data_IF_421425537784
#
_entry.id   IF_421425537784
#
_cell.length_a   1.000
_cell.length_b   1.000
_cell.length_c   1.000
_cell.angle_alpha   90.00
_cell.angle_beta   90.00
_cell.angle_gamma   90.00
#
_symmetry.space_group_name_H-M   'P 1'
#
loop_
_entity.id
_entity.type
_entity.pdbx_description
1 polymer ?
#
# COMPACT_ATOMS: atom_id res chain seq x y z
N UNK A 1 11.61 -28.70 -7.72
CA UNK A 1 11.32 -29.20 -6.62
C UNK A 1 11.32 -27.60 -6.07
N UNK A 2 10.29 -26.97 -5.64
CA UNK A 2 9.99 -25.40 -4.48
C UNK A 2 11.12 -26.07 -3.25
N UNK A 3 12.26 -25.03 -3.05
CA UNK A 3 12.74 -25.35 -2.08
C UNK A 3 11.93 -24.89 -0.63
N UNK A 4 11.62 -25.66 -0.03
CA UNK A 4 10.97 -25.53 1.31
C UNK A 4 11.55 -24.52 2.21
N UNK A 5 10.72 -23.74 2.81
CA UNK A 5 10.91 -22.33 3.51
C UNK A 5 11.12 -23.09 4.85
N UNK A 6 12.28 -22.90 5.19
CA UNK A 6 12.81 -23.36 6.79
C UNK A 6 11.66 -22.81 7.98
N UNK A 7 11.76 -23.81 8.39
CA UNK A 7 10.54 -23.14 9.87
C UNK A 7 11.34 -21.99 10.72
N UNK A 8 12.76 -22.34 11.12
CA UNK A 8 13.81 -20.63 11.29
C UNK A 8 13.05 -19.60 10.29
N UNK A 9 13.52 -19.66 9.05
CA UNK A 9 13.18 -18.38 8.37
C UNK A 9 11.43 -17.74 8.14
N UNK A 10 10.55 -19.05 8.66
CA UNK A 10 8.97 -18.51 8.63
C UNK A 10 8.80 -17.34 10.19
N UNK A 11 9.64 -18.17 11.65
CA UNK A 11 10.13 -17.72 12.85
C UNK A 11 10.60 -16.24 12.99
N UNK A 12 11.59 -15.88 11.98
CA UNK A 12 12.38 -14.95 11.88
C UNK A 12 11.56 -13.70 10.57
N UNK A 13 10.82 -14.05 10.09
CA UNK A 13 9.99 -13.12 9.17
C UNK A 13 8.55 -12.71 10.34
N UNK A 14 8.21 -13.55 11.33
CA UNK A 14 7.18 -13.36 12.08
C UNK A 14 7.99 -12.63 13.14
N UNK A 15 9.04 -12.45 13.86
CA UNK A 15 9.56 -11.88 14.64
C UNK A 15 9.84 -10.53 14.59
N UNK A 16 10.03 -10.24 13.09
CA UNK A 16 10.44 -9.50 12.51
C UNK A 16 9.29 -8.24 12.24
N UNK A 17 8.47 -8.69 11.73
CA UNK A 17 7.32 -8.04 12.06
C UNK A 17 6.01 -7.72 12.86
N UNK A 18 6.34 -8.58 13.85
CA UNK A 18 5.88 -8.28 15.20
C UNK A 18 6.42 -7.25 15.65
N UNK A 19 7.73 -7.12 15.90
CA UNK A 19 8.67 -5.92 16.12
C UNK A 19 8.51 -4.79 16.04
N UNK A 20 8.64 -4.80 14.41
CA UNK A 20 7.66 -3.56 13.45
C UNK A 20 6.59 -3.07 13.97
N UNK A 21 5.52 -3.85 13.77
CA UNK A 21 4.09 -3.75 14.48
C UNK A 21 4.02 -3.60 15.38
N UNK A 22 4.69 -3.39 16.85
CA UNK A 22 4.90 -3.50 17.77
C UNK A 22 5.29 -1.67 18.41
N UNK A 23 6.73 -1.28 17.41
CA UNK A 23 7.36 -0.21 17.96
C UNK A 23 6.71 1.10 16.50
N UNK A 24 5.89 0.68 15.76
CA UNK A 24 5.28 1.68 15.23
C UNK A 24 3.77 1.77 15.82
N UNK A 25 3.73 1.08 16.65
CA UNK A 25 2.38 0.71 17.35
C UNK A 25 2.18 1.45 18.56
N UNK A 26 3.68 1.68 19.22
CA UNK A 26 4.24 2.50 20.58
C UNK A 26 3.84 3.71 20.16
N UNK A 27 4.14 3.98 19.20
CA UNK A 27 4.40 5.85 18.73
C UNK A 27 2.62 6.36 17.70
N UNK A 28 1.86 5.54 17.27
CA UNK A 28 0.73 5.63 17.00
C UNK A 28 -0.42 5.00 16.97
N UNK A 29 -0.92 5.56 18.16
CA UNK A 29 -2.07 4.87 18.73
C UNK A 29 -3.59 4.80 18.15
N UNK A 30 -4.18 3.49 17.68
CA UNK A 30 -5.71 3.49 17.55
C UNK A 30 -5.71 3.28 16.14
N UNK A 31 -4.38 2.57 15.38
CA UNK A 31 -4.20 2.21 13.69
C UNK A 31 -4.19 0.53 13.91
N UNK A 32 -3.89 -0.14 14.56
CA UNK A 32 -3.24 -1.10 14.40
C UNK A 32 -3.63 -2.25 13.49
N UNK A 33 -4.93 -2.19 13.06
CA UNK A 33 -5.22 -2.94 11.46
C UNK A 33 -5.21 -2.08 10.65
N UNK A 34 -4.64 -0.92 10.76
CA UNK A 34 -4.15 -0.08 9.30
C UNK A 34 -2.23 -0.40 9.69
N UNK A 35 -1.70 -0.40 10.50
CA UNK A 35 -0.41 -0.70 10.50
C UNK A 35 -0.46 -1.82 9.75
N UNK A 36 -1.29 -3.12 10.68
CA UNK A 36 -0.66 -4.61 10.04
C UNK A 36 -1.20 -4.70 8.10
N UNK A 37 -2.05 -4.05 7.73
CA UNK A 37 -2.35 -4.19 6.63
C UNK A 37 -1.14 -3.00 5.58
N UNK A 38 -0.61 -2.13 6.01
CA UNK A 38 0.62 -1.14 5.50
C UNK A 38 1.72 -2.37 5.53
N UNK A 39 2.01 -2.89 6.78
CA UNK A 39 3.49 -3.73 6.89
C UNK A 39 2.90 -5.27 5.66
N UNK A 40 1.64 -5.41 5.72
CA UNK A 40 1.17 -6.47 5.00
C UNK A 40 1.82 -6.12 3.31
N UNK A 41 1.18 -5.21 2.99
CA UNK A 41 1.39 -4.40 1.18
C UNK A 41 3.14 -4.62 1.46
N UNK A 42 3.90 -3.90 2.46
CA UNK A 42 5.19 -3.51 2.21
C UNK A 42 5.91 -5.16 2.16
N UNK A 43 5.74 -6.01 2.72
CA UNK A 43 6.51 -7.19 2.76
C UNK A 43 5.86 -7.92 1.34
N UNK A 44 4.44 -7.53 1.10
CA UNK A 44 4.01 -8.09 -0.10
C UNK A 44 4.79 -7.45 -1.23
N UNK A 45 5.42 -6.46 -1.18
CA UNK A 45 5.87 -5.50 -2.58
C UNK A 45 5.15 -4.31 -3.24
N UNK A 46 4.11 -4.51 -2.49
CA UNK A 46 3.01 -3.29 -2.92
C UNK A 46 3.23 -2.10 -2.86
N UNK A 47 2.38 -1.19 -3.08
CA UNK A 47 1.94 0.24 -2.57
C UNK A 47 0.77 0.49 -2.00
N UNK A 48 0.65 1.28 -0.81
CA UNK A 48 -0.79 1.37 -0.55
C UNK A 48 -1.26 2.98 -0.51
N UNK A 49 -2.89 3.00 -0.73
CA UNK A 49 -3.63 3.91 -0.79
C UNK A 49 -4.22 3.90 0.89
N UNK A 50 -4.00 5.14 1.41
CA UNK A 50 -4.72 5.29 2.66
C UNK A 50 -5.73 6.09 2.17
N UNK A 51 -7.16 5.94 2.83
CA UNK A 51 -8.05 7.10 2.82
C UNK A 51 -8.26 7.55 4.32
N UNK A 52 -8.12 9.00 4.33
CA UNK A 52 -8.82 9.04 6.05
C UNK A 52 -8.71 10.66 6.45
N UNK A 53 -9.15 11.24 7.12
CA UNK A 53 -9.41 12.85 7.19
C UNK A 53 -8.00 13.61 7.30
N UNK A 54 -8.16 14.64 7.40
CA UNK A 54 -6.71 15.55 8.37
C UNK A 54 -6.51 15.13 9.51
N UNK A 55 -5.04 15.19 10.00
CA UNK A 55 -4.68 15.07 11.71
C UNK A 55 -4.96 14.05 12.41
N UNK A 56 -5.29 12.96 11.29
CA UNK A 56 -5.61 11.57 12.08
C UNK A 56 -4.05 10.85 12.22
N UNK A 57 -3.24 11.62 11.93
CA UNK A 57 -1.58 10.81 11.99
C UNK A 57 -1.03 10.05 11.12
N UNK A 58 -1.51 10.81 9.64
CA UNK A 58 -0.92 9.36 8.54
C UNK A 58 0.50 10.07 8.60
N UNK A 59 1.12 11.13 8.75
CA UNK A 59 2.24 11.47 8.26
C UNK A 59 2.98 10.60 9.29
N UNK A 60 2.74 10.62 10.87
CA UNK A 60 2.97 10.25 12.33
C UNK A 60 3.54 8.75 11.26
N UNK A 61 2.27 7.86 11.20
CA UNK A 61 2.37 6.58 10.61
C UNK A 61 3.19 6.10 9.82
N UNK A 62 3.52 6.99 8.55
CA UNK A 62 3.95 6.65 7.40
C UNK A 62 5.97 6.57 7.59
N UNK A 63 6.13 7.98 8.49
CA UNK A 63 7.51 8.23 9.20
C UNK A 63 7.87 7.00 10.51
N UNK A 64 7.36 6.84 10.96
CA UNK A 64 7.05 5.54 12.30
C UNK A 64 7.57 4.44 11.38
N UNK A 65 6.82 3.96 10.75
CA UNK A 65 7.49 2.75 10.01
C UNK A 65 8.77 3.18 8.83
N UNK A 66 9.15 3.86 8.03
CA UNK A 66 10.38 4.29 7.42
C UNK A 66 11.59 3.79 8.38
N UNK A 67 11.42 4.81 9.87
CA UNK A 67 12.41 4.89 11.23
C UNK A 67 12.34 3.38 11.61
N UNK A 68 11.24 2.28 12.22
CA UNK A 68 11.33 1.28 12.15
C UNK A 68 12.10 -0.01 11.20
N UNK A 69 11.53 0.59 10.16
CA UNK A 69 12.40 0.03 9.33
C UNK A 69 14.14 -0.35 8.86
N UNK A 70 14.20 1.28 9.27
CA UNK A 70 15.77 2.25 9.02
C UNK A 70 15.66 2.31 7.56
N UNK A 71 14.80 2.78 6.87
CA UNK A 71 14.75 3.07 5.62
C UNK A 71 14.59 4.31 5.59
N UNK A 72 15.24 5.04 4.24
CA UNK A 72 15.22 6.94 4.05
C UNK A 72 13.30 6.82 3.70
N UNK A 73 12.70 8.23 4.37
CA UNK A 73 11.86 8.42 3.97
C UNK A 73 11.63 10.01 3.40
N UNK A 74 11.28 10.03 2.44
CA UNK A 74 10.13 11.17 1.86
C UNK A 74 9.06 11.48 1.91
N UNK A 75 8.36 13.02 2.44
CA UNK A 75 7.03 13.63 2.30
C UNK A 75 7.19 14.19 1.12
N UNK A 76 6.11 14.21 0.12
CA UNK A 76 5.50 14.95 -1.14
C UNK A 76 4.59 15.55 -0.92
N UNK A 77 4.01 16.86 -0.78
CA UNK A 77 2.40 16.86 -0.57
C UNK A 77 1.95 17.46 -2.11
N UNK A 78 1.05 17.09 -2.39
CA UNK A 78 0.29 17.35 -4.08
C UNK A 78 -0.53 18.61 -3.90
N UNK A 79 -0.46 19.71 -4.86
CA UNK A 79 -1.12 20.53 -5.03
C UNK A 79 -0.94 20.60 -6.47
N UNK A 80 -1.74 21.52 -6.54
CA UNK A 80 -1.89 22.04 -7.90
C UNK A 80 -1.62 22.42 -9.00
N UNK A 81 -0.27 23.04 -8.08
CA UNK A 81 0.72 23.72 -9.08
C UNK A 81 2.24 22.89 -9.05
N UNK A 82 1.89 21.54 -8.50
CA UNK A 82 3.26 20.72 -8.48
C UNK A 82 3.22 20.06 -10.05
N UNK A 83 4.40 20.27 -10.30
CA UNK A 83 4.86 19.83 -11.80
C UNK A 83 5.45 18.26 -11.62
N UNK A 84 5.57 17.47 -12.72
CA UNK A 84 6.19 16.19 -12.74
C UNK A 84 7.93 16.03 -12.08
N UNK A 85 8.63 17.23 -12.60
CA UNK A 85 9.49 17.64 -12.54
C UNK A 85 9.89 17.72 -10.63
N UNK A 86 9.16 18.36 -9.84
CA UNK A 86 8.71 18.07 -8.66
C UNK A 86 8.69 16.64 -8.18
N UNK A 87 8.38 16.23 -8.51
CA UNK A 87 8.11 14.65 -8.05
C UNK A 87 9.50 13.71 -8.62
N UNK A 88 9.66 13.82 -9.97
CA UNK A 88 10.90 13.06 -10.23
C UNK A 88 12.47 13.51 -10.61
N UNK A 89 12.50 14.85 -10.03
CA UNK A 89 13.93 15.44 -10.22
C UNK A 89 14.09 16.32 -11.49
N UNK A 90 15.17 16.92 -11.79
CA UNK A 90 15.37 17.72 -12.58
C UNK A 90 16.98 17.52 -13.03
N UNK A 91 17.39 18.05 -13.98
CA UNK A 91 18.95 18.71 -14.72
C UNK A 91 18.98 20.27 -14.47
N UNK A 92 19.92 20.47 -13.47
CA UNK A 92 20.31 22.17 -13.34
C UNK A 92 21.97 21.93 -13.98
N UNK A 93 21.81 23.58 -14.34
CA UNK A 93 23.09 23.55 -14.92
C UNK A 93 23.89 24.29 -13.24
N UNK A 94 24.76 23.22 -13.19
CA UNK A 94 26.09 23.75 -12.05
C UNK A 94 27.62 24.21 -13.06
N UNK A 95 27.82 25.38 -12.74
CA UNK A 95 29.35 25.60 -13.22
C UNK A 95 30.03 25.29 -12.48
N UNK A 96 31.19 24.67 -12.63
CA UNK A 96 32.17 24.11 -12.09
C UNK A 96 33.30 24.96 -11.97
N UNK A 97 34.22 24.39 -10.15
CA UNK A 97 35.13 25.80 -10.04
C UNK A 97 36.40 25.82 -11.20
N UNK A 98 36.19 25.15 -12.49
CA UNK A 98 36.61 25.39 -13.37
C UNK A 98 35.82 26.47 -14.46
N UNK A 99 35.27 27.09 -14.36
CA UNK A 99 34.38 28.19 -14.65
C UNK A 99 33.52 27.23 -15.79
N UNK A 100 33.54 25.74 -16.12
CA UNK A 100 32.79 25.34 -16.95
C UNK A 100 31.47 24.50 -16.71
N UNK A 101 30.55 24.42 -17.55
CA UNK A 101 28.91 24.36 -17.31
C UNK A 101 28.82 22.62 -17.70
N UNK A 102 27.96 22.13 -16.45
CA UNK A 102 27.51 20.72 -16.80
C UNK A 102 26.32 20.67 -16.17
N UNK A 103 25.21 19.76 -16.58
CA UNK A 103 24.59 19.34 -16.71
C UNK A 103 23.98 18.23 -15.67
N UNK A 104 23.82 18.39 -13.99
CA UNK A 104 23.80 17.88 -13.25
C UNK A 104 21.77 17.47 -12.77
N UNK A 105 21.96 16.39 -12.53
CA UNK A 105 20.62 15.41 -12.02
C UNK A 105 20.42 16.04 -10.73
N UNK A 106 19.47 16.25 -10.37
CA UNK A 106 19.08 16.41 -9.08
C UNK A 106 17.89 15.88 -9.14
N UNK A 107 18.04 14.58 -7.88
CA UNK A 107 16.77 13.94 -7.65
C UNK A 107 15.84 14.47 -6.88
N UNK A 108 14.15 13.87 -7.42
CA UNK A 108 13.00 14.43 -6.49
C UNK A 108 12.88 13.54 -5.26
N UNK A 109 12.27 13.62 -4.68
CA UNK A 109 11.60 12.95 -3.47
C UNK A 109 11.37 12.03 -3.89
N UNK A 110 11.38 11.31 -4.81
CA UNK A 110 10.36 9.59 -5.21
C UNK A 110 12.03 8.97 -4.98
N UNK A 111 13.18 9.64 -5.26
CA UNK A 111 14.54 8.75 -4.76
C UNK A 111 14.90 8.60 -3.32
N UNK A 112 13.74 7.82 -2.58
CA UNK A 112 13.46 7.54 -1.04
C UNK A 112 13.23 6.25 -1.25
N UNK A 113 13.56 5.61 -0.06
CA UNK A 113 12.61 3.96 -0.16
C UNK A 113 11.51 3.71 0.08
N UNK A 114 10.86 5.04 1.44
CA UNK A 114 9.58 5.14 1.35
C UNK A 114 8.80 6.65 1.42
N UNK A 115 8.20 6.88 0.78
CA UNK A 115 7.52 7.70 -0.01
C UNK A 115 6.10 8.09 0.72
N UNK A 116 5.48 9.09 1.25
CA UNK A 116 4.34 9.62 1.72
C UNK A 116 4.03 10.12 0.45
N UNK A 117 3.29 10.24 -0.27
CA UNK A 117 2.51 10.94 -1.56
C UNK A 117 1.11 11.55 -0.61
N UNK A 118 1.06 12.93 -0.13
CA UNK A 118 0.25 13.55 0.04
C UNK A 118 -0.64 13.71 -0.21
N UNK A 119 -1.94 13.64 -0.18
CA UNK A 119 -3.09 14.41 -0.72
C UNK A 119 -3.29 14.16 -2.49
N UNK A 120 -2.58 13.13 -3.24
CA UNK A 120 -1.95 12.68 -4.56
C UNK A 120 -3.48 13.78 -5.05
N UNK A 121 -4.44 13.59 -5.22
CA UNK A 121 -5.95 13.45 -5.85
C UNK A 121 -5.72 15.76 -5.80
N UNK A 122 -4.95 15.80 -5.02
CA UNK A 122 -4.76 17.45 -5.65
C UNK A 122 -4.27 17.93 -6.56
N UNK A 123 -3.40 17.07 -7.28
CA UNK A 123 -2.15 17.27 -8.30
C UNK A 123 -2.93 17.03 -9.85
N UNK A 124 -2.44 18.12 -11.14
CA UNK A 124 -3.00 17.11 -12.17
C UNK A 124 -2.59 15.99 -12.35
N UNK A 125 -3.66 15.68 -13.58
CA UNK A 125 -3.30 13.45 -13.90
C UNK A 125 -1.95 13.76 -14.24
N UNK A 126 -1.31 14.97 -14.80
CA UNK A 126 -0.13 14.89 -15.54
C UNK A 126 1.31 14.44 -14.16
N UNK A 127 1.21 14.96 -13.22
CA UNK A 127 1.43 15.19 -12.33
C UNK A 127 1.66 13.78 -11.33
N UNK A 128 0.56 13.19 -10.81
CA UNK A 128 -0.35 11.49 -10.58
C UNK A 128 0.54 10.77 -11.66
N UNK A 129 0.55 10.51 -13.16
CA UNK A 129 0.73 10.09 -13.84
C UNK A 129 2.91 9.99 -13.43
N UNK A 130 3.35 10.84 -13.12
CA UNK A 130 4.46 10.68 -13.05
C UNK A 130 4.70 9.68 -12.08
N UNK A 131 4.35 9.96 -10.65
CA UNK A 131 4.78 8.80 -9.83
C UNK A 131 3.82 7.78 -9.91
N UNK A 132 3.18 7.64 -10.90
CA UNK A 132 2.10 6.37 -10.89
C UNK A 132 3.23 5.34 -11.37
N UNK A 133 3.82 5.83 -12.36
CA UNK A 133 4.89 5.46 -13.47
C UNK A 133 5.91 5.23 -13.01
N UNK A 134 6.66 6.03 -11.80
CA UNK A 134 7.60 5.61 -11.36
C UNK A 134 7.52 4.36 -9.99
N UNK A 135 6.27 4.41 -9.74
CA UNK A 135 5.69 3.02 -8.77
C UNK A 135 5.52 1.83 -9.54
N UNK A 136 5.46 1.95 -10.80
CA UNK A 136 5.12 0.85 -11.77
C UNK A 136 6.51 0.39 -12.21
N UNK A 137 7.64 1.26 -12.91
CA UNK A 137 8.83 0.93 -13.55
C UNK A 137 10.16 0.55 -12.51
N UNK A 138 9.80 1.29 -11.31
CA UNK A 138 10.66 1.40 -10.43
C UNK A 138 12.24 1.82 -10.55
N UNK A 139 12.10 2.96 -11.65
CA UNK A 139 12.80 3.94 -12.01
C UNK A 139 11.97 5.17 -12.68
N UNK A 140 12.90 6.68 -12.82
CA UNK A 140 12.47 7.49 -13.69
C UNK A 140 13.50 7.89 -14.60
N UNK A 141 12.91 8.32 -16.29
CA UNK A 141 13.59 8.90 -16.89
C UNK A 141 13.67 9.78 -17.26
N UNK A 142 14.87 11.23 -17.05
CA UNK A 142 15.06 12.24 -17.21
C UNK A 142 15.72 12.73 -18.05
N UNK A 143 15.09 13.64 -19.13
CA UNK A 143 16.15 14.15 -19.94
C UNK A 143 16.92 13.08 -21.26
N UNK A 144 16.45 11.74 -21.18
CA UNK A 144 16.58 10.62 -22.20
C UNK A 144 17.84 9.50 -21.14
N UNK A 145 18.20 10.06 -19.66
CA UNK A 145 18.81 9.16 -18.86
C UNK A 145 17.71 8.46 -17.80
N UNK A 146 17.88 7.39 -17.42
CA UNK A 146 17.30 6.78 -16.98
C UNK A 146 18.00 6.07 -15.43
N UNK A 147 17.06 6.57 -14.71
CA UNK A 147 17.57 6.71 -13.00
C UNK A 147 16.69 5.70 -12.03
N UNK A 148 17.55 4.48 -12.13
CA UNK A 148 16.97 3.22 -10.76
C UNK A 148 16.42 4.27 -9.64
N UNK A 149 15.22 3.55 -8.99
CA UNK A 149 14.68 4.15 -7.63
C UNK A 149 15.31 3.10 -6.30
N UNK A 150 15.70 3.58 -5.75
CA UNK A 150 16.16 2.47 -4.23
C UNK A 150 15.42 1.48 -4.39
N UNK A 151 15.68 0.35 -3.73
CA UNK A 151 15.08 -0.59 -3.70
C UNK A 151 15.08 -1.31 -1.98
N UNK A 152 14.10 -1.43 -1.48
CA UNK A 152 12.87 -1.63 -1.91
C UNK A 152 12.31 -0.25 -1.89
N UNK A 153 11.40 0.13 -2.63
CA UNK A 153 10.78 1.16 -2.99
C UNK A 153 9.17 1.15 -2.88
N UNK A 154 8.95 1.89 -1.66
CA UNK A 154 7.86 1.64 -1.34
C UNK A 154 6.50 3.13 -1.25
N UNK A 155 5.73 2.88 -2.06
CA UNK A 155 4.52 4.13 -1.96
C UNK A 155 3.50 4.10 -1.45
N UNK A 156 2.97 4.76 0.13
CA UNK A 156 1.92 5.31 0.35
C UNK A 156 1.21 6.68 0.21
N UNK A 157 0.47 6.71 -0.51
CA UNK A 157 -0.52 8.11 -0.86
C UNK A 157 -1.67 7.92 -0.45
N UNK A 158 -1.92 9.02 -0.10
CA UNK A 158 -3.14 9.47 0.66
C UNK A 158 -4.20 10.52 -0.36
N UNK A 159 -5.56 9.79 0.14
CA UNK A 159 -6.89 10.39 -0.20
C UNK A 159 -7.63 11.46 0.91
N UNK A 160 -7.94 12.48 0.80
CA UNK A 160 -8.65 13.10 1.86
C UNK A 160 -10.31 13.28 0.97
N UNK A 161 -11.15 12.12 1.71
CA UNK A 161 -12.40 12.32 1.32
C UNK A 161 -13.13 13.12 1.36
N UNK A 162 -12.90 14.48 2.05
CA UNK A 162 -13.65 15.20 2.61
C UNK A 162 -13.56 16.61 1.28
N UNK A 163 -12.47 16.86 1.09
CA UNK A 163 -12.44 17.92 0.11
C UNK A 163 -12.03 17.16 -1.43
N UNK A 164 -13.72 17.56 -1.66
CA UNK A 164 -13.82 17.02 -3.44
C UNK A 164 -13.78 18.08 -4.06
N UNK A 165 -13.72 19.48 -3.69
CA UNK A 165 -13.78 20.74 -4.59
C UNK A 165 -12.11 21.00 -4.93
N UNK A 166 -11.80 20.97 -5.96
CA UNK A 166 -10.58 21.27 -6.87
C UNK A 166 -9.41 20.16 -6.91
N UNK A 167 -10.25 19.00 -7.06
CA UNK A 167 -9.68 17.83 -6.52
C UNK A 167 -9.37 16.83 -8.27
N UNK A 168 -8.63 15.95 -8.61
CA UNK A 168 -8.48 15.22 -10.18
C UNK A 168 -9.02 13.51 -9.47
N UNK A 169 -9.90 13.00 -9.53
CA UNK A 169 -10.39 12.15 -9.20
C UNK A 169 -8.67 10.57 -10.17
N UNK A 170 -8.46 9.96 -9.19
CA UNK A 170 -7.55 8.93 -10.11
C UNK A 170 -8.75 8.38 -10.64
N UNK A 171 -8.10 7.89 -11.94
CA UNK A 171 -8.40 7.21 -12.88
C UNK A 171 -8.67 5.27 -12.42
N UNK A 172 -9.94 4.37 -12.73
CA UNK A 172 -9.54 3.06 -12.05
C UNK A 172 -8.32 1.96 -12.26
N UNK A 173 -7.20 2.62 -13.57
CA UNK A 173 -6.32 1.66 -13.58
C UNK A 173 -5.24 2.43 -12.93
N UNK A 174 -5.52 3.46 -12.31
CA UNK A 174 -4.67 3.87 -11.60
C UNK A 174 -4.79 3.36 -10.47
N UNK A 175 -5.90 3.12 -10.21
CA UNK A 175 -6.24 3.02 -8.69
C UNK A 175 -5.63 1.46 -8.32
N UNK A 176 -5.80 0.57 -9.72
CA UNK A 176 -5.43 -0.72 -9.32
C UNK A 176 -4.23 -0.97 -9.35
N UNK A 177 -3.07 0.14 -9.34
CA UNK A 177 -1.62 -0.05 -9.02
C UNK A 177 -1.51 0.04 -7.22
N UNK A 178 -2.37 0.40 -6.46
CA UNK A 178 -2.11 0.08 -4.93
C UNK A 178 -2.31 -1.34 -4.87
N UNK A 179 -1.66 -2.34 -4.31
CA UNK A 179 -2.44 -3.45 -3.53
C UNK A 179 -2.74 -3.13 -2.63
N UNK A 180 -3.42 -2.59 -1.67
CA UNK A 180 -3.83 -2.58 -0.82
C UNK A 180 -4.69 -1.17 -0.77
N UNK A 181 -6.01 -1.05 -0.13
CA UNK A 181 -6.87 0.59 0.29
C UNK A 181 -6.95 0.18 1.64
N UNK A 182 -6.73 1.21 2.44
CA UNK A 182 -6.32 1.27 3.66
C UNK A 182 -7.45 2.44 4.45
N UNK A 183 -8.70 2.15 5.26
CA UNK A 183 -9.49 3.08 6.01
C UNK A 183 -8.89 3.58 6.75
N UNK A 184 -8.70 5.10 7.12
CA UNK A 184 -8.51 5.19 8.67
C UNK A 184 -9.55 5.92 9.36
N UNK A 185 -10.31 5.00 10.47
CA UNK A 185 -10.95 5.87 11.24
C UNK A 185 -10.78 7.07 12.04
N UNK A 186 -11.60 7.67 12.80
CA UNK A 186 -11.52 8.18 13.97
C UNK A 186 -10.82 7.56 15.00
N UNK A 187 -10.34 8.09 15.68
CA UNK A 187 -9.59 7.43 17.00
C UNK A 187 -11.21 7.18 18.47
N UNK A 188 -11.21 6.42 19.22
CA UNK A 188 -12.33 6.67 19.31
C UNK A 188 -11.68 7.46 20.70
N UNK A 189 -12.49 7.32 21.96
CA UNK A 189 -12.34 8.27 22.88
C UNK A 189 -11.28 7.63 24.05
N UNK A 190 -11.06 6.72 24.22
CA UNK A 190 -10.26 6.20 24.71
C UNK A 190 -8.61 6.07 24.24
N UNK A 191 -8.49 6.41 23.11
CA UNK A 191 -7.53 6.29 22.15
C UNK A 191 -6.61 7.81 21.91
N UNK A 192 -7.80 8.37 21.38
CA UNK A 192 -7.95 10.06 21.74
C UNK A 192 -7.19 10.34 23.41
N UNK A 193 -7.43 10.00 24.37
CA UNK A 193 -6.89 10.24 25.75
C UNK A 193 -5.72 9.97 25.67
N UNK A 194 -5.08 8.69 25.56
CA UNK A 194 -3.79 8.04 25.18
C UNK A 194 -2.94 9.06 24.23
N UNK A 195 -3.77 9.27 22.91
CA UNK A 195 -2.69 10.16 22.28
C UNK A 195 -2.62 11.48 23.05
N UNK A 196 -3.49 12.28 23.61
CA UNK A 196 -3.00 13.41 23.93
C UNK A 196 -2.17 13.07 25.25
N UNK A 197 -2.02 11.94 25.99
CA UNK A 197 -0.96 11.83 26.92
C UNK A 197 0.10 11.66 26.40
N UNK A 198 -0.12 11.49 25.45
CA UNK A 198 1.69 10.37 24.50
C UNK A 198 2.40 11.98 24.07
N UNK A 199 1.52 12.50 23.38
CA UNK A 199 1.88 13.86 22.71
C UNK A 199 2.20 15.16 22.64
N UNK A 200 1.46 15.84 24.55
CA UNK A 200 1.74 16.61 24.85
C UNK A 200 2.43 16.66 26.33
N UNK A 201 3.83 15.89 26.57
CA UNK A 201 4.47 15.51 27.12
C UNK A 201 6.28 16.10 27.00
N UNK A 202 6.95 16.54 27.76
CA UNK A 202 7.85 17.23 26.93
C UNK A 202 9.02 16.17 25.97
N UNK A 203 9.01 14.73 26.25
CA UNK A 203 9.23 14.28 25.63
C UNK A 203 8.71 13.27 24.76
N UNK A 204 7.84 13.39 23.50
CA UNK A 204 7.20 12.64 23.12
C UNK A 204 7.70 11.48 22.66
N UNK A 205 6.94 9.91 22.63
CA UNK A 205 7.55 8.61 22.25
C UNK A 205 8.22 8.91 20.78
N UNK A 206 9.56 8.57 19.95
CA UNK A 206 10.28 8.29 18.91
C UNK A 206 10.05 7.11 19.07
N UNK A 207 9.98 6.77 17.40
CA UNK A 207 9.93 4.78 17.08
C UNK A 207 11.53 4.73 16.89
N UNK A 208 11.98 3.87 17.32
CA UNK A 208 13.13 3.18 17.08
C UNK A 208 13.69 1.64 16.40
N UNK A 209 15.00 2.09 15.73
CA UNK A 209 14.89 1.03 14.51
C UNK A 209 14.59 -0.44 14.68
N UNK A 210 14.25 -0.86 14.28
CA UNK A 210 14.11 -2.29 14.39
C UNK A 210 14.61 -3.42 13.56
N UNK A 211 15.11 -2.72 12.80
CA UNK A 211 16.31 -3.32 11.28
C UNK A 211 17.19 -2.61 11.45
N UNK A 212 18.68 -3.63 11.81
CA UNK A 212 19.74 -2.84 11.43
C UNK A 212 19.83 -2.01 10.08
N UNK A 213 20.23 -0.56 10.33
CA UNK A 213 20.05 0.51 9.40
C UNK A 213 21.05 0.24 8.12
N UNK A 214 22.15 -0.33 8.51
CA UNK A 214 23.24 -0.71 7.53
C UNK A 214 23.11 -1.84 6.69
N UNK A 215 21.89 -2.48 7.14
CA UNK A 215 21.94 -4.11 6.03
C UNK A 215 20.10 -4.11 5.87
N UNK A 216 19.59 -2.64 6.68
CA UNK A 216 17.86 -2.84 6.66
C UNK A 216 17.34 -2.48 5.02
N UNK A 217 18.19 -2.42 3.88
CA UNK A 217 17.42 -2.32 2.87
C UNK A 217 17.13 -4.07 1.75
N UNK A 218 18.76 -4.64 1.88
CA UNK A 218 18.78 -5.83 1.75
C UNK A 218 18.16 -6.57 2.76
N UNK A 219 18.13 -6.88 4.21
CA UNK A 219 17.00 -7.45 4.40
C UNK A 219 15.46 -7.55 4.39
N UNK A 220 15.05 -6.00 4.58
CA UNK A 220 13.47 -5.76 3.51
C UNK A 220 14.13 -6.79 2.54
N UNK A 221 14.57 -6.52 1.19
CA UNK A 221 14.19 -7.58 0.30
C UNK A 221 14.37 -9.22 0.34
N UNK A 222 15.27 -9.70 1.34
CA UNK A 222 15.08 -10.72 1.69
C UNK A 222 13.89 -11.12 2.18
N UNK A 223 13.14 -10.58 3.22
CA UNK A 223 11.81 -11.37 3.53
C UNK A 223 11.42 -10.65 2.47
N UNK A 224 10.90 -9.90 1.46
CA UNK A 224 10.05 -10.08 0.55
C UNK A 224 10.38 -10.98 -0.39
N UNK A 225 11.34 -11.79 -0.40
CA UNK A 225 11.73 -12.80 -1.41
C UNK A 225 11.01 -13.91 -0.40
N UNK A 226 11.16 -14.19 0.96
CA UNK A 226 10.39 -15.19 1.14
C UNK A 226 9.39 -15.54 1.18
N UNK A 227 8.21 -14.35 1.14
CA UNK A 227 6.66 -13.72 1.05
C UNK A 227 6.65 -14.64 -0.91
N UNK A 228 7.27 -14.25 -1.25
CA UNK A 228 7.28 -14.76 -3.00
C UNK A 228 7.26 -16.07 -2.85
N UNK A 229 8.18 -16.81 -2.09
CA UNK A 229 8.29 -18.30 -2.06
C UNK A 229 7.07 -19.33 -1.23
N UNK A 230 5.85 -18.98 -0.79
CA UNK A 230 5.29 -19.04 0.16
C UNK A 230 4.58 -19.77 -0.55
N UNK A 231 4.20 -21.20 -0.40
CA UNK A 231 3.07 -22.32 -1.69
C UNK A 231 1.64 -21.60 -2.07
N UNK A 232 1.14 -21.59 -3.14
CA UNK A 232 -0.14 -21.72 -2.89
C UNK A 232 -0.51 -22.72 -4.13
N UNK A 233 -1.37 -23.30 -3.31
CA UNK A 233 -1.96 -24.67 -4.01
C UNK A 233 -2.59 -24.57 -5.14
N UNK A 234 -3.07 -25.02 -6.49
CA UNK A 234 -4.08 -24.58 -6.95
C UNK A 234 -5.42 -24.57 -6.55
N UNK A 235 -6.20 -24.74 -6.22
CA UNK A 235 -7.28 -25.11 -5.25
C UNK A 235 -7.50 -23.23 -4.93
N UNK A 236 -6.38 -23.15 -4.21
CA UNK A 236 -6.87 -21.48 -3.51
C UNK A 236 -6.32 -20.53 -4.57
N UNK A 237 -5.29 -20.95 -6.02
CA UNK A 237 -5.61 -19.94 -6.89
C UNK A 237 -6.63 -20.14 -7.66
N UNK A 238 -7.56 -21.69 -7.58
CA UNK A 238 -9.00 -21.54 -7.99
C UNK A 238 -10.17 -20.43 -7.36
N UNK A 239 -9.98 -20.37 -5.63
CA UNK A 239 -10.39 -19.84 -4.88
C UNK A 239 -10.27 -18.50 -5.34
N UNK A 240 -8.88 -17.70 -5.24
CA UNK A 240 -9.09 -16.24 -5.27
C UNK A 240 -9.34 -15.96 -6.89
N UNK A 241 -9.15 -17.21 -7.84
CA UNK A 241 -9.78 -16.45 -9.20
C UNK A 241 -11.01 -16.63 -9.45
N UNK A 242 -12.08 -17.61 -8.59
CA UNK A 242 -13.10 -17.47 -8.48
C UNK A 242 -13.96 -15.95 -7.24
N UNK A 243 -13.66 -15.62 -6.57
CA UNK A 243 -13.62 -13.89 -5.66
C UNK A 243 -13.84 -13.18 -6.84
N UNK A 244 -12.36 -12.72 -7.91
CA UNK A 244 -12.27 -11.70 -8.74
C UNK A 244 -13.49 -12.19 -9.57
N UNK A 245 -13.59 -12.87 -10.06
CA UNK A 245 -15.08 -13.48 -11.06
C UNK A 245 -16.49 -13.18 -10.34
N UNK A 246 -16.49 -13.21 -9.18
CA UNK A 246 -18.02 -12.96 -8.55
C UNK A 246 -17.60 -11.55 -8.54
N UNK A 247 -17.05 -10.82 -8.50
CA UNK A 247 -16.80 -9.26 -8.40
C UNK A 247 -17.82 -8.53 -9.53
N UNK A 248 -17.39 -9.04 -10.80
CA UNK A 248 -17.96 -8.48 -11.81
C UNK A 248 -19.57 -8.94 -12.20
N UNK A 249 -20.71 -8.16 -12.89
CA UNK A 249 -21.82 -8.41 -12.71
C UNK A 249 -21.85 -9.65 -14.21
N UNK A 250 -21.41 -10.66 -14.11
CA UNK A 250 -21.93 -12.24 -14.64
C UNK A 250 -22.71 -12.73 -13.76
N UNK A 251 -23.27 -13.87 -14.70
CA UNK A 251 -24.42 -14.85 -14.50
C UNK A 251 -23.94 -15.28 -13.37
N UNK A 252 -22.90 -15.46 -12.90
CA UNK A 252 -22.69 -16.71 -11.45
C UNK A 252 -22.54 -15.62 -10.40
N UNK A 253 -22.65 -14.10 -10.54
CA UNK A 253 -22.77 -13.27 -9.63
C UNK A 253 -23.83 -13.03 -8.45
N UNK A 254 -23.77 -12.91 -7.70
CA UNK A 254 -25.00 -12.52 -6.65
C UNK A 254 -25.33 -11.26 -7.62
N UNK A 255 -27.36 -11.45 -7.08
CA UNK A 255 -27.94 -10.24 -7.51
C UNK A 255 -27.55 -8.89 -6.79
N UNK A 256 -27.06 -8.71 -5.94
CA UNK A 256 -26.90 -7.47 -4.95
C UNK A 256 -24.97 -7.25 -6.19
N UNK A 257 -24.55 -7.95 -6.72
CA UNK A 257 -23.25 -8.06 -7.63
C UNK A 257 -23.89 -7.29 -9.05
N UNK A 258 -24.72 -7.86 -9.81
CA UNK A 258 -25.52 -8.06 -10.88
C UNK A 258 -26.11 -6.25 -10.90
N UNK A 259 -26.52 -5.54 -9.74
CA UNK A 259 -27.13 -4.59 -9.68
C UNK A 259 -26.18 -3.12 -9.25
N UNK A 260 -24.94 -3.53 -8.43
CA UNK A 260 -24.63 -2.64 -8.05
C UNK A 260 -23.17 -2.42 -8.56
N UNK A 261 -22.72 -3.25 -9.73
CA UNK A 261 -21.66 -3.23 -9.98
C UNK A 261 -21.58 -2.96 -11.62
N UNK A 262 -20.75 -1.68 -11.87
CA UNK A 262 -20.49 -1.78 -13.87
C UNK A 262 -18.71 -2.44 -13.54
N UNK A 263 -17.98 -2.50 -12.90
CA UNK A 263 -16.71 -3.21 -13.64
C UNK A 263 -16.42 -3.69 -12.22
N UNK A 264 -16.13 -5.26 -12.46
CA UNK A 264 -15.63 -6.25 -11.11
C UNK A 264 -14.05 -5.79 -10.87
N UNK A 265 -13.11 -6.64 -10.22
CA UNK A 265 -11.93 -6.19 -9.80
C UNK A 265 -10.79 -6.91 -11.21
N UNK A 266 -9.91 -6.91 -11.49
CA UNK A 266 -8.49 -6.40 -12.32
C UNK A 266 -8.01 -8.14 -11.51
N UNK A 267 -7.43 -8.71 -12.86
CA UNK A 267 -6.36 -9.62 -12.52
C UNK A 267 -5.30 -9.26 -10.98
N UNK A 268 -5.05 -8.00 -11.34
CA UNK A 268 -4.62 -7.38 -10.30
C UNK A 268 -4.70 -7.59 -8.84
N UNK A 269 -6.36 -7.63 -8.86
CA UNK A 269 -7.04 -7.60 -7.70
C UNK A 269 -6.73 -8.99 -7.19
N UNK A 270 -6.41 -10.53 -8.01
CA UNK A 270 -6.23 -11.39 -7.68
C UNK A 270 -4.94 -11.72 -7.07
N UNK A 271 -3.75 -11.02 -7.76
CA UNK A 271 -2.29 -10.91 -7.60
C UNK A 271 -2.40 -10.58 -6.24
N UNK A 272 -2.80 -9.33 -5.97
CA UNK A 272 -2.86 -8.79 -4.29
C UNK A 272 -3.53 -9.62 -3.10
N UNK A 273 -4.56 -10.14 -4.01
CA UNK A 273 -5.26 -11.49 -2.80
C UNK A 273 -4.28 -12.09 -2.08
N UNK A 274 -3.31 -12.98 -3.52
CA UNK A 274 -2.51 -13.88 -2.81
C UNK A 274 -0.98 -13.90 -2.62
N UNK A 275 -0.87 -12.06 -2.84
CA UNK A 275 0.34 -11.85 -2.16
C UNK A 275 0.18 -11.24 -0.86
N UNK A 276 -1.15 -10.67 -0.53
CA UNK A 276 -1.84 -10.67 0.89
C UNK A 276 -1.67 -11.43 1.48
N UNK A 277 -2.44 -12.95 1.14
CA UNK A 277 -2.77 -13.77 1.88
C UNK A 277 -1.25 -14.68 1.83
N UNK A 278 -0.22 -14.76 1.63
CA UNK A 278 0.92 -15.30 1.97
C UNK A 278 1.94 -14.68 3.12
N UNK A 279 1.91 -13.29 3.10
CA UNK A 279 2.60 -12.68 4.02
C UNK A 279 1.02 -13.18 5.60
N UNK A 280 0.20 -13.34 5.25
CA UNK A 280 -0.58 -14.00 6.27
C UNK A 280 -0.25 -15.23 6.84
N UNK A 281 0.00 -16.17 5.76
CA UNK A 281 0.15 -17.60 5.83
C UNK A 281 1.69 -17.63 7.03
N UNK A 282 2.78 -16.58 6.61
CA UNK A 282 3.79 -16.38 7.33
C UNK A 282 3.61 -16.03 8.69
N UNK A 283 2.58 -15.12 9.29
CA UNK A 283 2.33 -14.73 10.40
C UNK A 283 1.74 -16.00 10.84
N UNK A 284 0.98 -16.74 10.60
CA UNK A 284 0.72 -17.53 11.28
C UNK A 284 1.43 -18.90 11.02
N UNK A 285 2.88 -18.78 11.02
CA UNK A 285 3.45 -19.80 10.88
C UNK A 285 3.42 -20.88 9.96
N UNK A 286 2.88 -20.50 8.76
CA UNK A 286 2.90 -21.65 7.75
C UNK A 286 3.41 -21.49 6.45
N UNK A 287 3.91 -22.46 5.57
CA UNK A 287 4.65 -22.21 4.48
C UNK A 287 3.92 -21.83 3.29
N UNK A 288 2.47 -22.36 3.62
CA UNK A 288 1.60 -22.54 2.51
C UNK A 288 0.45 -21.28 2.53
N UNK A 289 -0.28 -21.16 1.96
CA UNK A 289 -1.74 -20.14 1.60
C UNK A 289 -2.90 -21.26 1.67
N UNK A 290 -3.89 -20.69 3.19
CA UNK A 290 -5.56 -20.98 3.02
C UNK A 290 -6.56 -20.14 2.67
N UNK A 291 -7.20 -20.80 1.80
CA UNK A 291 -8.68 -19.68 1.46
C UNK A 291 -9.11 -18.74 2.76
N UNK A 292 -8.79 -19.19 3.87
CA UNK A 292 -8.66 -17.93 5.62
C UNK A 292 -7.87 -16.65 4.92
N UNK A 293 -6.93 -16.94 4.58
CA UNK A 293 -5.84 -16.07 4.54
C UNK A 293 -6.26 -15.03 3.27
N UNK A 294 -7.03 -16.09 2.38
CA UNK A 294 -7.19 -15.09 1.10
C UNK A 294 -8.19 -13.88 1.66
N UNK A 295 -9.32 -14.64 2.41
CA UNK A 295 -10.19 -14.22 2.82
C UNK A 295 -10.11 -12.90 3.84
N UNK A 296 -8.71 -12.42 4.65
CA UNK A 296 -8.36 -12.19 5.81
C UNK A 296 -7.98 -11.06 4.60
N UNK A 297 -7.52 -10.80 3.28
CA UNK A 297 -6.56 -9.96 2.73
C UNK A 297 -8.18 -8.80 1.59
N UNK A 298 -9.32 -9.83 1.78
CA UNK A 298 -10.11 -9.64 0.46
C UNK A 298 -10.57 -8.06 0.31
N UNK A 299 -10.85 -7.73 1.41
CA UNK A 299 -11.63 -5.62 1.62
C UNK A 299 -10.17 -4.75 1.14
N UNK A 300 -9.50 -5.24 1.74
CA UNK A 300 -8.74 -4.36 1.35
C UNK A 300 -7.59 -4.44 0.13
N UNK A 301 -7.33 -5.12 -0.59
CA UNK A 301 -7.25 -5.95 -1.93
C UNK A 301 -8.33 -5.30 -2.97
N UNK A 302 -9.43 -5.82 -2.64
CA UNK A 302 -10.30 -5.16 -3.65
C UNK A 302 -11.92 -4.41 -3.42
N UNK A 303 -11.45 -3.43 -2.68
CA UNK A 303 -12.38 -2.33 -2.55
C UNK A 303 -12.54 -1.56 -3.49
N UNK A 304 -11.06 -0.80 -4.07
CA UNK A 304 -10.57 0.04 -4.62
C UNK A 304 -10.50 -0.21 -5.62
N UNK A 305 -11.06 -1.08 -6.59
CA UNK A 305 -11.00 -1.88 -7.57
C UNK A 305 -12.31 -2.08 -8.21
N UNK A 306 -13.13 -2.21 -7.55
CA UNK A 306 -14.46 -1.73 -7.78
C UNK A 306 -15.31 -1.01 -8.35
N UNK A 307 -15.71 -0.87 -9.81
CA UNK A 307 -16.32 0.62 -10.17
C UNK A 307 -18.12 0.03 -9.96
N UNK A 308 -18.58 1.01 -9.20
CA UNK A 308 -19.97 0.80 -8.78
C UNK A 308 -20.73 1.82 -10.02
N UNK A 309 -22.23 1.40 -10.30
CA UNK A 309 -22.97 2.02 -10.92
C UNK A 309 -23.14 3.48 -9.94
N UNK A 310 -23.72 4.55 -11.32
CA UNK A 310 -24.07 5.62 -10.68
C UNK A 310 -24.94 5.41 -9.81
N UNK A 311 -26.09 4.78 -10.45
CA UNK A 311 -27.49 4.87 -9.60
C UNK A 311 -27.55 4.30 -8.15
N UNK A 312 -26.20 3.11 -7.91
CA UNK A 312 -25.73 2.27 -6.95
C UNK A 312 -25.16 3.37 -5.81
N UNK A 313 -24.36 4.18 -6.48
CA UNK A 313 -23.42 4.93 -5.89
C UNK A 313 -24.64 5.94 -4.64
N UNK A 314 -25.53 6.92 -5.71
CA UNK A 314 -26.95 7.40 -5.22
C UNK A 314 -27.36 6.95 -4.06
N UNK A 315 -27.63 5.52 -4.21
CA UNK A 315 -28.09 5.06 -3.34
C UNK A 315 -27.27 4.47 -1.50
N UNK A 316 -25.98 4.97 -1.90
CA UNK A 316 -25.26 4.54 -0.73
C UNK A 316 -25.21 3.21 -0.99
N UNK A 317 -24.54 2.89 -2.04
CA UNK A 317 -23.78 1.04 -1.78
C UNK A 317 -22.48 1.15 -1.89
N UNK A 318 -22.24 0.12 -0.62
CA UNK A 318 -21.10 -0.34 -0.24
C UNK A 318 -20.28 -1.08 -0.97
N UNK A 319 -18.78 -0.92 -1.32
CA UNK A 319 -18.16 -2.09 -1.98
C UNK A 319 -17.67 -3.18 -1.57
N UNK A 320 -18.08 -3.17 0.02
CA UNK A 320 -17.52 -3.66 1.49
C UNK A 320 -18.49 -5.23 1.26
N UNK A 321 -19.73 -4.45 0.86
CA UNK A 321 -21.09 -6.11 0.36
C UNK A 321 -21.15 -6.56 -0.39
N UNK A 322 -20.27 -6.02 -1.48
CA UNK A 322 -20.07 -6.84 -3.02
C UNK A 322 -18.63 -7.81 -2.75
N UNK A 323 -18.10 -7.03 -1.88
CA UNK A 323 -16.91 -8.41 -1.27
C UNK A 323 -17.11 -9.25 -0.22
N UNK A 324 -18.32 -9.06 -0.15
CA UNK A 324 -19.08 -9.92 0.94
C UNK A 324 -19.53 -10.71 0.64
N UNK A 325 -20.13 -10.50 -0.66
CA UNK A 325 -21.22 -11.18 -1.56
C UNK A 325 -20.63 -12.34 -2.75
N UNK A 326 -18.99 -11.58 -3.07
CA UNK A 326 -18.31 -12.60 -4.04
C UNK A 326 -17.70 -13.67 -2.94
N UNK A 327 -17.49 -13.45 -1.63
CA UNK A 327 -16.52 -14.45 -0.75
C UNK A 327 -17.89 -15.53 -0.50
N UNK A 328 -18.97 -14.75 -0.04
CA UNK A 328 -20.02 -15.85 0.42
C UNK A 328 -20.24 -16.98 -0.83
N UNK A 329 -20.14 -16.33 -2.02
CA UNK A 329 -20.51 -17.10 -3.60
C UNK A 329 -19.04 -18.14 -3.98
N UNK A 330 -17.65 -17.63 -3.60
CA UNK A 330 -16.32 -18.63 -3.66
C UNK A 330 -16.48 -19.53 -2.68
N UNK A 331 -17.15 -19.84 -1.43
CA UNK A 331 -17.12 -20.78 -0.33
C UNK A 331 -17.99 -21.36 -0.94
N UNK A 332 -19.12 -21.17 -1.09
CA UNK A 332 -20.08 -22.17 -1.97
C UNK A 332 -19.55 -22.79 -3.27
N UNK A 333 -19.12 -22.59 -3.49
CA UNK A 333 -18.20 -23.48 -4.83
C UNK A 333 -17.42 -24.40 -4.56
N UNK A 334 -17.36 -24.20 -2.93
CA UNK A 334 -15.81 -25.46 -2.31
C UNK A 334 -16.18 -26.58 -1.94
N UNK A 335 -17.43 -26.23 -2.01
CA UNK A 335 -18.18 -27.60 -1.46
C UNK A 335 -18.71 -28.45 -3.04
#
# INVERSE_FOLDING_TARGET
>A
MTPEIGAAAIRDFRDTFAAVRSEVGRVVIGHEPAIEAILTAFFAGGHVLIEGVPGIGKTLMVRSLADALSLSFSRLQFTVDLMPADVTGTRVIEEGGDGRRSFVFVPGPVFAHVLLADEINRATPKTQSALLEAMAEQQVTVAGTTHPLPAPFFVLATLNPIEMEGTYQLPEAQLDRFVFKVRLAYPSQAELERILASTTVADPPTTAPVLEPATAASRALELRRLVREVVVTPQVERYAATIVRLTAPTEAADDLVRRWVAHGASPRGGQALLLGAKVRALLDGRPHVTPDDVDAVAHASLAHRLVLRFAAEADGADPHRVIDAALAGARRSRG
#
